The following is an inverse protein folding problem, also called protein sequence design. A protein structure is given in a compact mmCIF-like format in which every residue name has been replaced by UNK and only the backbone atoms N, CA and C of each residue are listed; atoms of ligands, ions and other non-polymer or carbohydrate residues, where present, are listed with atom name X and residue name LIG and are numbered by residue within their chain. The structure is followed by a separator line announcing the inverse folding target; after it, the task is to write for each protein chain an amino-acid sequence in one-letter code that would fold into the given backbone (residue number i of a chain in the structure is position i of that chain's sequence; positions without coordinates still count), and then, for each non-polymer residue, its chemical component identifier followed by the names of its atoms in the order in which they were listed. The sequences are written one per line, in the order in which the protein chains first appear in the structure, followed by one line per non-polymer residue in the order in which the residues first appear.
data_IF_635206100727
#
_entry.id   IF_635206100727
#
_cell.length_a   1.000
_cell.length_b   1.000
_cell.length_c   1.000
_cell.angle_alpha   90.00
_cell.angle_beta   90.00
_cell.angle_gamma   90.00
#
_symmetry.space_group_name_H-M   'P 1'
#
loop_
_entity.id
_entity.type
_entity.pdbx_description
1 polymer ?
#
# COMPACT_ATOMS: atom_id res chain seq x y z
N UNK A 1 -14.58 -49.71 18.28
CA UNK A 1 -13.54 -49.81 16.68
C UNK A 1 -13.06 -48.55 17.04
N UNK A 2 -11.73 -47.78 17.31
CA UNK A 2 -11.33 -47.20 17.38
C UNK A 2 -10.66 -46.08 16.43
N UNK A 3 -10.66 -45.37 15.46
CA UNK A 3 -10.03 -44.73 14.59
C UNK A 3 -8.69 -44.43 15.08
N UNK A 4 -7.65 -44.92 15.24
CA UNK A 4 -6.10 -44.19 15.22
C UNK A 4 -6.10 -43.23 13.89
N UNK A 5 -5.79 -41.82 14.62
CA UNK A 5 -4.92 -40.98 13.82
C UNK A 5 -3.93 -41.35 13.69
N UNK A 6 -3.19 -41.60 12.76
CA UNK A 6 -1.42 -41.71 12.36
C UNK A 6 -1.19 -40.69 12.48
N UNK A 7 -0.59 -39.60 13.81
CA UNK A 7 0.75 -38.96 13.50
C UNK A 7 1.97 -39.20 12.51
N UNK A 8 2.02 -38.28 11.02
CA UNK A 8 2.98 -38.49 10.51
C UNK A 8 4.10 -38.10 11.18
N UNK A 9 5.21 -38.43 11.89
CA UNK A 9 6.23 -37.97 12.46
C UNK A 9 7.59 -38.03 11.36
N UNK A 10 7.56 -36.78 10.76
CA UNK A 10 8.90 -36.59 9.79
C UNK A 10 9.33 -35.64 10.36
N UNK A 11 10.35 -35.96 11.24
CA UNK A 11 11.99 -35.36 11.44
C UNK A 11 12.65 -35.24 10.40
N UNK A 12 12.74 -33.54 9.98
CA UNK A 12 13.98 -33.24 9.13
C UNK A 12 14.33 -32.32 9.84
N UNK A 13 15.75 -32.52 10.84
CA UNK A 13 16.17 -31.62 11.05
C UNK A 13 17.40 -31.06 9.58
N UNK A 14 16.63 -29.68 9.04
CA UNK A 14 17.91 -28.92 7.83
C UNK A 14 18.05 -27.92 8.27
N UNK A 15 19.21 -27.69 9.19
CA UNK A 15 20.15 -26.75 9.27
C UNK A 15 20.30 -25.88 8.31
N UNK A 16 19.43 -24.86 7.97
CA UNK A 16 19.19 -23.52 6.61
C UNK A 16 18.72 -22.53 7.19
N UNK A 17 19.61 -21.93 7.75
CA UNK A 17 19.98 -20.25 8.22
C UNK A 17 18.20 -19.71 7.48
N UNK A 18 16.79 -19.57 7.56
CA UNK A 18 16.31 -18.78 6.57
C UNK A 18 16.62 -17.09 6.72
N UNK A 19 17.43 -16.87 5.30
CA UNK A 19 17.54 -15.37 5.09
C UNK A 19 16.43 -14.94 6.36
N UNK A 20 16.84 -14.17 6.92
CA UNK A 20 16.40 -12.44 7.31
C UNK A 20 16.52 -11.74 6.19
N UNK A 21 15.03 -11.97 5.60
CA UNK A 21 14.95 -11.13 4.56
C UNK A 21 15.07 -9.75 5.20
N UNK A 22 16.03 -8.66 5.52
CA UNK A 22 15.67 -7.73 5.88
C UNK A 22 15.77 -6.83 5.29
N UNK A 23 15.36 -6.70 3.90
CA UNK A 23 14.25 -6.68 3.07
C UNK A 23 13.52 -5.75 3.73
N UNK A 24 13.88 -4.44 3.97
CA UNK A 24 13.14 -3.52 4.46
C UNK A 24 11.84 -3.65 3.81
N UNK A 25 10.66 -3.84 4.62
CA UNK A 25 9.42 -4.11 4.25
C UNK A 25 9.16 -2.32 4.16
N UNK A 26 8.53 -2.27 2.96
CA UNK A 26 8.22 -0.73 2.67
C UNK A 26 7.06 -1.13 3.06
N UNK A 27 6.69 0.08 4.42
CA UNK A 27 5.43 0.01 4.74
C UNK A 27 4.03 -0.12 4.14
N UNK A 28 3.33 -0.75 4.70
CA UNK A 28 2.13 -1.46 3.87
C UNK A 28 1.44 -0.19 3.75
N UNK A 29 0.25 0.02 3.06
CA UNK A 29 -0.59 1.02 2.96
C UNK A 29 -1.65 0.88 4.15
N UNK A 30 -2.20 1.87 4.45
CA UNK A 30 -3.46 1.36 5.34
C UNK A 30 -4.05 2.94 5.87
N UNK A 31 -4.82 2.99 6.48
CA UNK A 31 -5.73 4.55 7.08
C UNK A 31 -4.60 4.99 8.29
N UNK A 32 -4.31 6.30 8.39
CA UNK A 32 -3.15 6.91 9.08
C UNK A 32 -1.54 7.27 8.26
N UNK A 33 -1.74 5.92 7.42
CA UNK A 33 -0.19 6.02 6.84
C UNK A 33 -0.11 7.51 5.56
N UNK A 34 1.05 7.79 6.36
CA UNK A 34 1.54 9.53 5.59
C UNK A 34 2.00 9.11 4.06
N UNK A 35 1.79 9.41 3.24
CA UNK A 35 1.96 8.72 1.85
C UNK A 35 2.69 10.20 0.64
N UNK A 36 3.12 10.38 -0.30
CA UNK A 36 3.15 11.19 -1.23
C UNK A 36 2.60 10.24 -2.77
N UNK A 37 2.17 10.86 -3.49
CA UNK A 37 1.93 10.82 -4.96
C UNK A 37 2.41 10.60 -6.02
N UNK A 38 3.59 9.98 -6.31
CA UNK A 38 4.03 9.61 -7.85
C UNK A 38 3.24 9.97 -9.03
N UNK A 39 4.01 10.61 -9.72
CA UNK A 39 3.63 11.07 -11.24
C UNK A 39 3.61 9.86 -12.26
N UNK A 40 2.68 9.77 -13.08
CA UNK A 40 3.32 8.01 -13.43
C UNK A 40 4.61 8.68 -14.65
N UNK A 41 5.05 7.55 -15.36
CA UNK A 41 6.20 7.62 -16.31
C UNK A 41 5.64 6.71 -17.58
N UNK A 42 5.45 7.31 -18.74
CA UNK A 42 5.50 8.62 -18.51
C UNK A 42 4.45 9.96 -18.27
N UNK A 43 4.47 10.73 -17.92
CA UNK A 43 3.92 12.05 -17.09
C UNK A 43 2.78 11.53 -17.93
N UNK A 44 1.05 11.77 -17.11
CA UNK A 44 -0.34 11.96 -17.58
C UNK A 44 -0.43 13.68 -17.44
N UNK A 45 -1.55 13.55 -18.33
CA UNK A 45 -2.42 15.09 -18.15
C UNK A 45 -3.30 15.02 -16.62
N UNK A 46 -3.48 13.66 -16.13
CA UNK A 46 -3.87 13.80 -14.94
C UNK A 46 -3.03 13.43 -13.81
N UNK A 47 -1.92 13.91 -13.99
CA UNK A 47 -1.01 13.59 -13.09
C UNK A 47 -1.50 14.94 -11.86
N UNK A 48 -1.03 14.53 -11.06
CA UNK A 48 -0.82 15.55 -9.55
C UNK A 48 0.34 16.46 -10.11
N UNK A 49 0.53 18.12 -9.18
CA UNK A 49 2.01 18.76 -9.75
C UNK A 49 2.54 18.65 -8.40
N UNK A 50 3.78 18.21 -8.84
CA UNK A 50 5.24 18.33 -7.32
C UNK A 50 4.83 17.42 -6.51
N UNK A 51 4.31 15.51 -6.78
CA UNK A 51 4.33 14.94 -6.14
C UNK A 51 2.99 15.01 -4.54
N UNK A 52 2.40 15.39 -4.29
CA UNK A 52 1.52 16.27 -2.73
C UNK A 52 1.65 14.72 -2.04
N UNK A 53 1.92 15.37 -0.58
CA UNK A 53 1.93 14.69 0.42
C UNK A 53 0.60 14.55 1.15
N UNK A 54 0.92 13.49 1.87
CA UNK A 54 -1.29 13.67 2.52
C UNK A 54 -0.82 12.13 3.78
N UNK A 55 -2.13 11.93 4.35
CA UNK A 55 -2.17 10.63 4.91
C UNK A 55 -3.53 9.87 4.45
N UNK A 56 -3.52 8.50 4.32
CA UNK A 56 -4.89 7.96 4.38
C UNK A 56 -5.96 7.78 5.51
N UNK A 57 -7.29 8.35 4.72
CA UNK A 57 -8.09 8.59 5.44
C UNK A 57 -8.76 7.43 5.71
N UNK A 58 -9.29 6.95 4.36
CA UNK A 58 -10.71 5.52 4.00
C UNK A 58 -10.11 4.97 2.60
N UNK A 59 -10.69 3.72 2.81
CA UNK A 59 -10.46 2.78 1.40
C UNK A 59 -11.05 3.10 0.61
N UNK A 60 -10.45 3.89 -0.67
CA UNK A 60 -11.44 3.91 -1.65
C UNK A 60 -12.26 3.35 -2.32
N UNK A 61 -13.14 3.54 -3.33
CA UNK A 61 -13.86 2.96 -4.30
C UNK A 61 -13.83 1.62 -4.48
N UNK A 62 -12.71 1.19 -4.23
CA UNK A 62 -11.97 -0.39 -5.16
C UNK A 62 -11.14 -0.73 -3.70
N UNK A 63 -11.31 -0.02 -2.94
CA UNK A 63 -10.43 -0.53 -1.56
C UNK A 63 -11.17 -2.06 -0.42
N UNK A 64 -11.96 -2.13 -0.92
CA UNK A 64 -12.70 -3.34 0.24
C UNK A 64 -12.71 -4.86 -0.85
N UNK A 65 -12.56 -5.06 -2.16
CA UNK A 65 -12.24 -6.36 -2.99
C UNK A 65 -11.39 -7.10 -2.98
N UNK A 66 -10.64 -7.00 -2.02
CA UNK A 66 -9.53 -8.14 -1.49
C UNK A 66 -8.95 -7.91 -0.31
N UNK A 67 -9.75 -8.31 0.79
CA UNK A 67 -10.00 -8.77 1.90
C UNK A 67 -9.14 -9.63 1.93
N UNK A 68 -8.71 -10.56 1.00
CA UNK A 68 -8.33 -12.06 0.88
C UNK A 68 -7.80 -12.17 -0.13
N UNK A 69 -6.33 -12.26 -0.56
CA UNK A 69 -5.59 -11.87 -2.12
C UNK A 69 -4.85 -11.09 -2.19
N UNK A 70 -3.71 -11.80 -3.27
CA UNK A 70 -2.80 -10.41 -3.74
C UNK A 70 -3.36 -9.20 -3.89
N UNK A 71 -2.46 -8.20 -3.24
CA UNK A 71 -2.83 -6.79 -3.60
C UNK A 71 -2.72 -6.29 -4.91
N UNK A 72 -4.11 -6.83 -5.96
CA UNK A 72 -4.26 -6.21 -7.14
C UNK A 72 -3.90 -4.76 -7.91
N UNK A 73 -3.43 -4.31 -8.27
CA UNK A 73 -2.96 -3.07 -8.84
C UNK A 73 -4.57 -2.30 -8.77
N UNK A 74 -5.58 -2.45 -8.38
CA UNK A 74 -6.62 -1.65 -8.45
C UNK A 74 -7.44 -1.55 -7.30
N UNK A 75 -6.53 -1.38 -6.10
CA UNK A 75 -6.82 -1.22 -4.75
C UNK A 75 -6.63 0.39 -5.06
N UNK A 76 -7.73 1.42 -4.11
CA UNK A 76 -7.80 2.52 -4.19
C UNK A 76 -7.75 3.16 -2.54
N UNK A 77 -7.18 4.06 -2.07
CA UNK A 77 -6.86 4.69 -1.32
C UNK A 77 -7.55 6.27 -1.12
N UNK A 78 -8.65 6.95 0.06
CA UNK A 78 -8.73 8.12 -0.24
C UNK A 78 -7.75 9.28 1.09
N UNK A 79 -6.75 10.04 -0.02
CA UNK A 79 -5.91 10.53 0.61
C UNK A 79 -6.11 11.94 1.21
N UNK A 80 -6.16 12.34 2.22
CA UNK A 80 -6.28 14.34 2.98
C UNK A 80 -4.72 14.56 2.70
N UNK A 81 -4.66 15.25 1.70
CA UNK A 81 -3.28 15.93 1.72
C UNK A 81 -3.43 17.46 2.56
N UNK A 82 -1.69 17.45 3.18
CA UNK A 82 -1.44 18.42 3.95
C UNK A 82 -2.24 19.46 3.34
N UNK A 83 -1.81 20.44 2.18
CA UNK A 83 -2.19 21.56 1.08
C UNK A 83 -3.27 20.79 0.27
N UNK A 84 -4.27 21.98 0.08
CA UNK A 84 -5.33 21.79 -0.96
C UNK A 84 -4.16 21.57 -2.69
N UNK A 85 -4.41 20.64 -3.06
CA UNK A 85 -3.53 19.80 -4.79
C UNK A 85 -4.04 20.50 -5.73
N UNK A 86 -3.33 20.76 -7.11
CA UNK A 86 -4.06 20.85 -8.61
C UNK A 86 -3.21 19.59 -9.03
N UNK A 87 -4.48 19.08 -9.91
CA UNK A 87 -3.86 18.52 -11.36
C UNK A 87 -3.25 18.84 -12.23
N UNK A 88 -2.39 18.56 -12.93
CA UNK A 88 -1.73 19.24 -14.11
C UNK A 88 -2.38 19.74 -14.90
N UNK A 89 -3.81 19.28 -15.81
CA UNK A 89 -4.54 19.93 -16.60
C UNK A 89 -5.41 21.07 -15.85
N UNK A 90 -4.78 21.75 -14.65
CA UNK A 90 -5.43 22.66 -13.70
C UNK A 90 -6.71 22.48 -12.74
N UNK A 91 -7.13 20.99 -13.04
CA UNK A 91 -8.50 20.98 -11.80
C UNK A 91 -8.04 21.16 -10.54
N UNK A 92 -8.71 21.50 -9.30
CA UNK A 92 -8.71 21.76 -8.27
C UNK A 92 -8.48 23.03 -7.44
N UNK A 93 -8.49 23.64 -6.66
CA UNK A 93 -7.63 22.79 -5.24
C UNK A 93 -8.49 21.64 -4.84
N UNK A 94 -7.96 20.19 -4.85
CA UNK A 94 -8.41 18.97 -3.56
C UNK A 94 -7.81 19.10 -2.46
N UNK A 95 -8.70 19.13 -1.62
CA UNK A 95 -8.53 18.95 -0.59
C UNK A 95 -7.79 17.32 0.28
N UNK A 96 -9.09 16.57 -1.01
CA UNK A 96 -9.12 14.89 -0.66
C UNK A 96 -8.89 14.41 -2.15
N UNK A 97 -9.35 13.35 -2.19
CA UNK A 97 -8.31 12.58 -3.45
C UNK A 97 -8.25 11.16 -3.03
N UNK A 98 -9.38 10.35 -4.10
CA UNK A 98 -9.36 8.70 -4.36
C UNK A 98 -8.05 8.49 -5.53
N UNK A 99 -6.77 7.86 -4.56
CA UNK A 99 -5.71 7.26 -5.54
C UNK A 99 -5.56 5.85 -5.59
N UNK A 100 -5.18 5.29 -6.64
CA UNK A 100 -4.70 4.06 -6.86
C UNK A 100 -3.38 3.58 -6.23
N UNK A 101 -3.22 2.69 -5.33
CA UNK A 101 -2.45 1.82 -4.76
C UNK A 101 -0.95 1.88 -5.18
N UNK A 102 -1.13 1.70 -6.97
CA UNK A 102 0.12 1.80 -7.39
C UNK A 102 0.52 3.54 -7.28
N UNK A 103 0.28 4.40 -7.19
CA UNK A 103 0.58 5.73 -7.09
C UNK A 103 1.05 6.29 -5.93
N UNK A 104 0.69 5.39 -4.65
CA UNK A 104 1.33 6.02 -3.52
C UNK A 104 2.73 5.35 -2.80
N UNK A 105 3.02 5.81 -2.42
CA UNK A 105 4.74 5.66 -1.75
C UNK A 105 4.24 5.73 -0.21
N UNK A 106 4.31 5.24 0.69
CA UNK A 106 4.48 5.07 2.52
C UNK A 106 5.74 6.05 2.69
N UNK A 107 5.80 7.17 3.20
CA UNK A 107 6.98 7.74 3.72
C UNK A 107 7.42 6.33 5.12
N UNK A 108 8.50 6.57 4.94
CA UNK A 108 9.19 5.44 5.98
C UNK A 108 8.52 6.31 7.62
N UNK A 109 8.80 4.93 8.23
CA UNK A 109 8.41 5.29 9.69
C UNK A 109 9.01 5.84 10.23
N UNK A 110 9.36 7.05 10.87
CA UNK A 110 10.43 7.96 11.81
C UNK A 110 10.43 6.66 13.01
N UNK A 111 12.03 5.97 13.28
CA UNK A 111 12.19 5.65 14.16
C UNK A 111 12.79 6.30 15.35
N UNK A 112 11.98 6.49 16.13
CA UNK A 112 12.47 7.38 17.30
C UNK A 112 13.30 6.57 18.78
#
# INVERSE_FOLDING_TARGET
MDGMWRRASGDRSATGGSPETTGRRSPGLGVGVQVYVREHDPVSSDDWIGEPTGVIIAPGDRGLRNVYGPQDGLTTWTVSFFEPQHRRDGRGPYETAIIPASLLVAEEPYDR
#
